data_IF_021060463743
#
_entry.id   IF_021060463743
#
_cell.length_a   1.000
_cell.length_b   1.000
_cell.length_c   1.000
_cell.angle_alpha   90.00
_cell.angle_beta   90.00
_cell.angle_gamma   90.00
#
_symmetry.space_group_name_H-M   'P 1'
#
loop_
_entity.id
_entity.type
_entity.pdbx_description
1 polymer ?
#
# COMPACT_ATOMS: atom_id res chain seq x y z
N UNK A 1 2.71 -11.49 15.26
CA UNK A 1 2.89 -10.41 13.86
C UNK A 1 1.26 -9.37 13.73
N UNK A 2 1.68 -8.51 13.20
CA UNK A 2 0.39 -7.59 12.71
C UNK A 2 0.55 -6.87 11.30
N UNK A 3 -0.13 -7.24 10.62
CA UNK A 3 -0.51 -6.99 9.37
C UNK A 3 -0.88 -5.95 9.01
N UNK A 4 -0.41 -4.53 8.98
CA UNK A 4 -1.65 -3.36 7.90
C UNK A 4 -1.32 -3.29 6.92
N UNK A 5 -2.60 -2.56 6.33
CA UNK A 5 -2.92 -3.23 4.64
C UNK A 5 -3.67 -1.33 4.87
N UNK A 6 -3.54 -1.04 3.36
CA UNK A 6 -3.81 0.35 3.05
C UNK A 6 -4.25 0.08 1.79
N UNK A 7 -5.50 0.31 1.53
CA UNK A 7 -6.70 0.71 0.09
C UNK A 7 -7.27 1.89 -0.21
N UNK A 8 -7.01 2.16 -1.65
CA UNK A 8 -7.49 3.23 -2.13
C UNK A 8 -9.09 3.39 -2.62
N UNK A 9 -9.90 3.91 -1.91
CA UNK A 9 -11.61 3.97 -2.52
C UNK A 9 -11.93 4.23 -3.03
N UNK A 10 -12.35 3.30 -3.87
CA UNK A 10 -13.12 3.57 -5.41
C UNK A 10 -12.24 4.05 -6.72
N UNK A 11 -10.91 3.09 -6.21
CA UNK A 11 -9.80 3.24 -7.25
C UNK A 11 -10.22 2.82 -9.00
N UNK A 12 -11.05 1.86 -8.75
CA UNK A 12 -11.43 1.54 -9.99
C UNK A 12 -11.74 2.54 -10.95
N UNK A 13 -12.91 3.38 -10.19
CA UNK A 13 -13.66 4.64 -10.53
C UNK A 13 -12.84 5.90 -11.05
N UNK A 14 -11.54 5.58 -10.13
CA UNK A 14 -10.43 6.55 -10.49
C UNK A 14 -9.94 6.53 -11.75
N UNK A 15 -9.09 5.24 -11.77
CA UNK A 15 -8.69 5.19 -12.98
C UNK A 15 -9.15 4.92 -14.54
N UNK A 16 -10.72 5.28 -14.68
CA UNK A 16 -11.65 5.90 -15.64
C UNK A 16 -11.68 7.21 -16.05
N UNK A 17 -10.96 7.61 -14.58
CA UNK A 17 -11.02 9.43 -15.02
C UNK A 17 -9.87 10.07 -14.98
N UNK A 18 -8.71 9.51 -14.52
CA UNK A 18 -7.46 9.90 -14.65
C UNK A 18 -6.48 9.65 -15.33
N UNK A 19 -5.67 9.70 -16.51
CA UNK A 19 -4.65 9.55 -17.24
C UNK A 19 -3.47 8.68 -16.41
N UNK A 20 -3.39 7.77 -16.75
CA UNK A 20 -2.83 6.61 -16.58
C UNK A 20 -1.30 7.53 -15.81
N UNK A 21 -0.35 8.23 -16.35
CA UNK A 21 0.97 8.61 -16.13
C UNK A 21 0.28 9.29 -14.54
N UNK A 22 -1.07 10.42 -14.30
CA UNK A 22 -1.56 10.60 -12.88
C UNK A 22 -1.68 10.15 -12.19
N UNK A 23 -2.53 8.60 -12.41
CA UNK A 23 -2.41 7.37 -11.55
C UNK A 23 -1.20 6.78 -10.65
N UNK A 24 -0.17 6.47 -11.36
CA UNK A 24 1.29 6.42 -11.27
C UNK A 24 2.27 7.48 -10.58
N UNK A 25 1.96 8.56 -10.83
CA UNK A 25 1.77 9.91 -9.57
C UNK A 25 1.59 9.66 -8.24
N UNK A 26 -0.04 9.64 -8.36
CA UNK A 26 -0.85 9.14 -7.22
C UNK A 26 -0.08 8.93 -6.56
N UNK A 27 -0.37 7.73 -6.79
CA UNK A 27 0.09 6.00 -6.21
C UNK A 27 1.71 5.94 -6.01
N UNK A 28 2.63 6.68 -6.09
CA UNK A 28 3.72 6.63 -5.85
C UNK A 28 4.10 8.02 -4.53
N UNK A 29 2.95 9.02 -4.63
CA UNK A 29 3.23 9.84 -3.29
C UNK A 29 2.51 9.44 -2.29
N UNK A 30 1.00 8.58 -2.35
CA UNK A 30 0.64 7.56 -1.26
C UNK A 30 1.49 7.02 -0.65
N UNK A 31 2.21 5.88 -1.44
CA UNK A 31 3.05 5.00 -0.94
C UNK A 31 4.61 5.69 -0.42
N UNK A 32 5.17 6.83 -0.91
CA UNK A 32 5.80 7.35 -0.42
C UNK A 32 5.58 7.75 1.04
N UNK A 33 4.62 8.23 1.36
CA UNK A 33 4.04 8.58 2.28
C UNK A 33 3.88 7.21 3.53
N UNK A 34 3.39 6.16 2.96
CA UNK A 34 3.33 4.52 3.66
C UNK A 34 4.69 3.86 4.22
N UNK A 35 5.41 4.17 2.85
CA UNK A 35 6.59 4.01 2.86
C UNK A 35 7.65 4.64 4.69
N UNK A 36 7.39 5.59 4.40
CA UNK A 36 8.16 6.69 5.37
C UNK A 36 7.57 6.37 6.81
N UNK A 37 6.65 6.50 6.91
CA UNK A 37 5.62 5.81 8.45
C UNK A 37 5.98 4.34 8.62
N UNK A 38 5.71 3.36 7.55
CA UNK A 38 6.33 2.06 8.08
C UNK A 38 7.63 2.41 8.46
N UNK A 39 8.46 2.60 8.25
CA UNK A 39 10.05 2.38 8.30
C UNK A 39 9.88 3.34 10.19
N UNK A 40 9.46 4.72 10.12
CA UNK A 40 9.61 5.25 11.61
C UNK A 40 9.07 4.59 13.01
N UNK A 41 7.77 3.54 12.03
CA UNK A 41 7.49 2.51 13.01
C UNK A 41 7.89 1.01 13.19
N UNK A 42 8.82 0.57 12.37
CA UNK A 42 9.17 -0.64 12.58
C UNK A 42 8.45 -1.15 11.91
N UNK A 43 7.77 -1.13 10.58
CA UNK A 43 6.85 -1.89 9.82
C UNK A 43 8.17 -2.46 8.55
N UNK A 44 7.94 -3.90 8.28
CA UNK A 44 8.81 -4.32 7.24
C UNK A 44 7.45 -4.00 6.14
N UNK A 45 8.23 -3.28 5.20
CA UNK A 45 7.17 -3.65 3.72
C UNK A 45 6.74 -4.73 3.38
N UNK A 46 6.20 -5.05 2.96
CA UNK A 46 5.68 -6.81 2.39
C UNK A 46 5.65 -6.11 0.59
N UNK A 47 4.57 -5.65 0.27
CA UNK A 47 4.52 -6.00 -1.23
C UNK A 47 3.15 -4.65 -1.36
N UNK A 48 3.20 -4.18 -2.79
CA UNK A 48 1.58 -3.33 -3.00
C UNK A 48 1.32 -4.84 -4.37
N UNK A 49 -0.05 -4.35 -4.09
CA UNK A 49 -1.12 -5.04 -5.44
C UNK A 49 -1.79 -4.12 -6.36
N UNK A 50 -1.71 -3.51 -6.71
CA UNK A 50 -2.54 -2.35 -7.81
C UNK A 50 -2.50 -1.36 -6.72
N UNK A 51 -3.67 -0.25 -6.14
CA UNK A 51 -3.72 0.74 -5.03
C UNK A 51 -3.16 0.40 -3.94
N UNK A 52 -3.43 -1.20 -3.36
CA UNK A 52 -2.98 -1.30 -2.20
C UNK A 52 -1.54 -1.37 -1.72
N UNK A 53 -1.17 -0.90 -0.18
CA UNK A 53 -0.24 -1.54 0.31
C UNK A 53 -0.26 -1.87 1.56
N UNK A 54 0.73 -2.97 1.85
CA UNK A 54 0.95 -3.81 2.87
C UNK A 54 2.27 -3.79 3.37
N UNK A 55 1.85 -3.68 4.95
CA UNK A 55 3.65 -3.84 5.80
C UNK A 55 2.97 -4.68 6.95
N UNK A 56 4.12 -5.10 7.95
CA UNK A 56 3.85 -6.12 8.39
C UNK A 56 5.11 -5.41 10.19
N UNK A 57 4.57 -5.78 11.26
CA UNK A 57 5.22 -5.06 12.44
C UNK A 57 5.74 -6.67 13.09
N UNK A 58 6.82 -7.09 13.50
CA UNK A 58 6.72 -8.50 14.12
C UNK A 58 7.94 -9.23 13.43
N UNK A 59 8.06 -8.71 12.12
CA UNK A 59 9.08 -9.73 11.09
C UNK A 59 9.97 -8.75 10.31
N UNK A 60 11.18 -9.21 10.08
CA UNK A 60 11.71 -10.96 10.20
C UNK A 60 12.03 -11.18 11.23
N UNK A 61 12.10 -10.51 12.77
CA UNK A 61 12.60 -10.68 13.90
C UNK A 61 11.04 -9.96 14.89
N UNK A 62 11.08 -11.04 15.60
CA UNK A 62 9.44 -11.23 16.76
C UNK A 62 9.53 -9.71 17.58
N UNK A 63 8.89 -8.66 17.13
CA UNK A 63 8.46 -7.34 18.69
C UNK A 63 7.55 -7.72 19.86
N UNK A 64 7.18 -7.92 20.65
CA UNK A 64 6.44 -8.26 21.89
C UNK A 64 5.21 -7.18 21.28
N UNK A 65 5.70 -5.79 21.24
CA UNK A 65 4.80 -4.53 20.99
C UNK A 65 3.95 -4.56 19.43
N UNK A 66 4.94 -5.84 18.31
CA UNK A 66 4.43 -5.60 16.89
C UNK A 66 2.49 -4.98 16.47
N UNK A 67 1.43 -5.18 17.72
CA UNK A 67 0.53 -4.67 17.45
C UNK A 67 0.42 -3.47 17.59
N UNK A 68 0.74 -2.71 19.23
CA UNK A 68 0.76 -1.48 19.19
C UNK A 68 1.46 -0.74 18.03
N UNK A 69 2.48 -0.94 17.37
CA UNK A 69 3.54 -0.53 16.62
C UNK A 69 2.84 -0.65 14.94
N UNK A 70 1.80 -0.98 14.81
CA UNK A 70 1.09 -1.21 13.40
C UNK A 70 -0.17 -0.19 13.61
N UNK A 71 -0.62 -0.64 15.03
CA UNK A 71 -1.46 0.70 15.07
C UNK A 71 -1.45 2.07 15.30
N UNK A 72 -0.29 2.02 15.93
CA UNK A 72 0.47 3.75 15.63
C UNK A 72 0.59 3.91 14.60
N UNK A 73 1.26 3.16 13.63
CA UNK A 73 1.81 3.25 12.32
C UNK A 73 0.72 3.75 11.40
N UNK A 74 -1.03 3.03 11.72
CA UNK A 74 -1.78 3.10 10.73
C UNK A 74 -2.66 4.68 10.81
N UNK A 75 -2.77 4.73 12.76
CA UNK A 75 -2.54 5.93 12.75
C UNK A 75 -2.17 7.41 12.08
N UNK A 76 -0.85 7.30 12.30
CA UNK A 76 0.41 8.52 11.64
C UNK A 76 0.03 8.80 10.57
N UNK A 77 -0.02 7.04 9.45
CA UNK A 77 -0.82 7.07 7.99
C UNK A 77 -2.05 7.99 8.03
N UNK A 78 -2.64 7.92 8.84
CA UNK A 78 -4.44 8.76 8.34
C UNK A 78 -3.88 10.16 8.62
N UNK A 79 -3.29 10.40 9.05
CA UNK A 79 -2.93 11.94 9.87
C UNK A 79 -1.81 12.44 8.78
N UNK A 80 -1.06 11.83 7.93
CA UNK A 80 -0.37 12.85 7.01
C UNK A 80 -0.96 12.64 5.80
N UNK A 81 -1.66 11.26 5.69
CA UNK A 81 -2.14 11.18 4.65
C UNK A 81 -3.56 12.43 4.46
N UNK A 82 -4.23 12.48 5.41
CA UNK A 82 -4.91 13.76 5.39
C UNK A 82 -4.47 14.77 5.01
N UNK A 83 -2.98 15.22 5.66
CA UNK A 83 -2.43 16.13 5.46
C UNK A 83 -1.33 16.27 3.80
N UNK A 84 -1.64 15.13 2.86
CA UNK A 84 -1.39 15.01 1.83
C UNK A 84 -1.28 15.98 0.91
N UNK A 85 -0.90 16.82 0.28
CA UNK A 85 -0.71 17.91 -0.74
C UNK A 85 -0.12 17.37 -2.27
N UNK A 86 -0.71 16.88 -3.02
CA UNK A 86 -0.58 16.27 -4.45
C UNK A 86 -0.39 17.59 -5.40
N UNK A 87 1.04 17.69 -5.78
CA UNK A 87 1.53 18.58 -6.21
C UNK A 87 1.64 17.67 -8.15
N UNK A 88 0.96 18.27 -8.61
CA UNK A 88 1.13 17.87 -10.17
C UNK A 88 2.23 18.35 -10.98
N UNK A 89 3.45 17.45 -11.39
CA UNK A 89 4.23 18.02 -12.39
C UNK A 89 3.46 18.55 -13.55
N UNK A 90 3.73 19.64 -13.88
CA UNK A 90 2.89 20.49 -15.07
C UNK A 90 3.41 19.61 -16.48
N UNK A 91 4.74 18.61 -16.32
CA UNK A 91 5.56 17.59 -17.39
C UNK A 91 4.62 16.31 -17.98
N UNK A 92 3.27 16.34 -16.46
CA UNK A 92 2.65 14.87 -16.69
C UNK A 92 1.30 15.63 -17.55
N UNK A 93 1.60 17.12 -18.23
CA UNK A 93 0.08 17.71 -18.63
C UNK A 93 -1.20 17.73 -18.40
N UNK A 94 -2.13 17.38 -19.45
CA UNK A 94 -3.61 18.01 -18.39
C UNK A 94 -3.76 17.76 -17.20
N UNK A 95 -4.20 18.74 -16.39
CA UNK A 95 -4.69 18.50 -14.94
C UNK A 95 -5.75 19.06 -14.84
N UNK A 96 -6.92 19.17 -15.87
CA UNK A 96 -8.09 19.44 -15.44
C UNK A 96 -9.02 18.32 -14.60
N UNK A 97 -8.58 17.06 -15.29
CA UNK A 97 -9.38 16.17 -14.20
C UNK A 97 -9.50 15.87 -13.02
N UNK A 98 -8.68 16.91 -12.18
CA UNK A 98 -8.35 17.43 -10.81
C UNK A 98 -10.39 17.71 -10.43
N UNK A 99 -10.84 18.48 -10.69
CA UNK A 99 -11.96 18.91 -10.35
C UNK A 99 -12.99 17.72 -10.36
N UNK A 100 -12.73 16.85 -11.04
CA UNK A 100 -13.97 16.10 -11.43
C UNK A 100 -14.04 14.73 -10.58
N UNK A 101 -13.12 14.56 -10.07
CA UNK A 101 -11.99 13.72 -9.02
C UNK A 101 -12.70 13.72 -7.56
N UNK A 102 -12.61 14.73 -7.08
CA UNK A 102 -13.03 15.31 -5.82
C UNK A 102 -12.11 14.87 -4.44
N UNK A 103 -12.20 14.24 -3.64
CA UNK A 103 -11.26 13.93 -2.62
C UNK A 103 -11.23 12.43 -2.87
N UNK A 104 -9.52 11.92 -2.46
CA UNK A 104 -9.23 10.89 -2.82
C UNK A 104 -9.07 10.49 -1.30
N UNK A 105 -10.44 9.24 -0.87
CA UNK A 105 -9.94 8.51 0.28
C UNK A 105 -9.32 7.26 0.60
N UNK A 106 -8.79 6.82 1.11
CA UNK A 106 -7.81 5.68 1.54
C UNK A 106 -8.91 4.98 3.13
N UNK A 107 -8.59 3.44 3.25
CA UNK A 107 -8.92 2.91 4.14
C UNK A 107 -7.42 2.39 4.46
N UNK A 108 -7.38 2.10 6.03
CA UNK A 108 -6.81 1.80 6.65
C UNK A 108 -7.14 0.19 7.75
N UNK A 109 -6.82 -0.31 7.58
CA UNK A 109 -7.01 -1.79 8.14
C UNK A 109 -5.80 -2.47 8.78
N UNK A 110 -5.59 -2.51 10.31
CA UNK A 110 -5.01 -3.27 10.80
C UNK A 110 -5.45 -5.76 11.45
N UNK A 111 -4.65 -6.72 10.94
CA UNK A 111 -5.20 -7.96 11.00
C UNK A 111 -3.93 -8.32 11.65
N UNK A 112 -4.06 -8.53 13.20
CA UNK A 112 -3.03 -9.69 13.93
C UNK A 112 -2.97 -10.88 13.36
N UNK A 113 -1.90 -11.61 12.89
CA UNK A 113 -2.00 -12.92 12.34
C UNK A 113 -0.66 -13.85 13.58
N UNK A 114 -1.84 -14.70 14.09
CA UNK A 114 -0.79 -15.60 14.68
C UNK A 114 0.51 -16.51 13.74
N UNK A 115 1.46 -16.21 13.97
CA UNK A 115 2.61 -16.95 12.91
C UNK A 115 2.49 -18.18 13.13
N UNK A 116 1.88 -19.03 12.14
CA UNK A 116 2.25 -20.61 11.73
C UNK A 116 3.21 -20.29 10.85
N UNK A 117 4.48 -20.65 11.20
CA UNK A 117 5.29 -21.61 10.87
C UNK A 117 5.08 -22.67 9.69
N UNK A 118 4.61 -21.92 8.14
CA UNK A 118 4.60 -22.97 7.61
C UNK A 118 5.59 -22.82 6.63
N UNK A 119 6.68 -23.76 6.58
CA UNK A 119 8.08 -23.69 5.51
C UNK A 119 7.76 -22.95 4.46
N UNK A 120 8.14 -22.29 3.52
CA UNK A 120 8.13 -22.19 2.05
C UNK A 120 8.00 -23.08 1.30
N UNK A 121 6.63 -23.73 0.76
CA UNK A 121 6.36 -25.04 -0.14
C UNK A 121 6.62 -24.47 -1.40
N UNK A 122 7.60 -24.78 -1.83
CA UNK A 122 7.78 -24.15 -3.69
C UNK A 122 6.85 -24.99 -4.31
N UNK A 123 5.70 -24.39 -4.70
CA UNK A 123 4.81 -25.02 -5.32
C UNK A 123 5.34 -25.18 -7.24
N UNK A 124 6.16 -25.68 -7.73
CA UNK A 124 6.15 -25.81 -8.78
C UNK A 124 5.05 -26.54 -9.66
N UNK A 125 4.66 -25.94 -10.51
CA UNK A 125 3.92 -26.30 -11.58
C UNK A 125 4.34 -26.38 -12.50
N UNK A 126 4.54 -28.22 -13.07
CA UNK A 126 4.95 -28.73 -14.11
C UNK A 126 4.99 -27.95 -15.53
N UNK A 127 5.57 -27.75 -15.83
CA UNK A 127 4.96 -27.03 -17.77
C UNK A 127 4.85 -28.31 -18.11
N UNK A 128 3.83 -28.44 -19.22
CA UNK A 128 4.01 -30.38 -20.13
C UNK A 128 5.06 -29.70 -21.17
N UNK A 129 5.68 -30.81 -21.12
CA UNK A 129 6.94 -30.66 -21.65
C UNK A 129 6.01 -31.29 -23.45
N UNK A 130 6.05 -30.26 -24.57
CA UNK A 130 5.70 -31.09 -25.88
C UNK A 130 6.49 -32.02 -26.39
N UNK A 131 5.95 -33.18 -26.26
CA UNK A 131 6.23 -34.11 -27.17
C UNK A 131 6.45 -34.29 -28.70
N UNK A 132 7.57 -33.77 -29.00
CA UNK A 132 7.74 -33.89 -30.76
C UNK A 132 7.35 -35.24 -30.93
#
# INVERSE_FOLDING_TARGET
MTVLFMDIVGFTSLCSKIPPAHVVHLLKAIFAVCYKVSAEHGLTKIKTIGDSYMAASGVPEYQADHAVRAARAGLTMQEQLQALQLTMDQKLGDTTWTKDVGEIRVRIGNSVKEMFESKPSLLGVPFPQQTG
#
